data_IF_187216811046
#
_entry.id   IF_187216811046
#
_cell.length_a   1.000
_cell.length_b   1.000
_cell.length_c   1.000
_cell.angle_alpha   90.00
_cell.angle_beta   90.00
_cell.angle_gamma   90.00
#
_symmetry.space_group_name_H-M   'P 1'
#
loop_
_entity.id
_entity.type
_entity.pdbx_description
1 polymer ?
#
# COMPACT_ATOMS: atom_id res chain seq x y z
N UNK A 1 1.85 11.20 -5.31
CA UNK A 1 1.61 11.45 -4.22
C UNK A 1 2.23 12.78 -3.42
N UNK A 2 2.22 13.62 -3.12
CA UNK A 2 2.30 14.41 -2.48
C UNK A 2 3.29 14.15 -0.98
N UNK A 3 3.82 14.98 -0.38
CA UNK A 3 4.50 14.70 1.11
C UNK A 3 3.66 14.72 2.26
N UNK A 4 2.18 15.48 1.92
CA UNK A 4 1.37 15.26 3.50
C UNK A 4 0.93 13.76 3.37
N UNK A 5 0.99 13.21 1.92
CA UNK A 5 -0.03 11.69 1.69
C UNK A 5 1.27 10.62 2.28
N UNK A 6 2.24 11.14 2.75
CA UNK A 6 3.63 10.01 2.78
C UNK A 6 3.02 9.97 4.57
N UNK A 7 3.05 8.36 4.41
CA UNK A 7 3.37 8.32 6.29
C UNK A 7 5.01 7.88 6.30
N UNK A 8 5.51 8.59 7.11
CA UNK A 8 7.06 8.40 6.99
C UNK A 8 7.24 8.40 8.33
N UNK A 9 6.43 8.50 9.61
CA UNK A 9 6.94 8.36 10.93
C UNK A 9 7.24 6.88 11.71
N UNK A 10 8.26 6.37 11.77
CA UNK A 10 8.28 4.96 11.78
C UNK A 10 7.56 4.80 13.03
N UNK A 11 6.86 5.30 14.06
CA UNK A 11 6.41 5.28 15.17
C UNK A 11 4.46 4.79 14.53
N UNK A 12 4.21 5.31 13.62
CA UNK A 12 3.01 5.94 12.77
C UNK A 12 3.33 4.31 11.75
N UNK A 13 4.06 3.85 10.86
CA UNK A 13 4.42 2.85 10.36
C UNK A 13 4.10 1.66 11.37
N UNK A 14 4.42 1.54 12.37
CA UNK A 14 4.56 0.22 13.22
C UNK A 14 2.96 0.46 13.86
N UNK A 15 2.57 1.11 14.34
CA UNK A 15 1.25 1.39 14.97
C UNK A 15 0.09 0.89 13.42
N UNK A 16 0.34 1.03 11.83
CA UNK A 16 -0.76 0.68 11.39
C UNK A 16 -0.56 -1.28 11.05
N UNK A 17 1.44 -1.42 11.20
CA UNK A 17 1.59 -2.91 10.95
C UNK A 17 0.63 -3.86 12.16
N UNK A 18 0.79 -3.60 13.43
CA UNK A 18 0.57 -3.53 14.95
C UNK A 18 -0.74 -4.20 15.00
N UNK A 19 -1.60 -3.05 14.63
CA UNK A 19 -3.05 -2.87 14.88
C UNK A 19 -4.22 -2.66 13.69
N UNK A 20 -3.24 -2.46 12.60
CA UNK A 20 -4.37 -2.08 11.75
C UNK A 20 -5.35 -3.63 11.21
N UNK A 21 -5.74 -3.64 10.15
CA UNK A 21 -7.07 -4.52 9.47
C UNK A 21 -5.61 -4.84 8.05
N UNK A 22 -5.62 -6.19 7.78
CA UNK A 22 -4.86 -7.08 6.87
C UNK A 22 -5.54 -7.45 6.27
N UNK A 23 -5.28 -7.51 4.74
CA UNK A 23 -5.65 -8.35 3.37
C UNK A 23 -4.35 -8.62 2.74
N UNK A 24 -4.46 -9.60 2.22
CA UNK A 24 -4.10 -10.32 1.61
C UNK A 24 -3.93 -10.81 0.14
N UNK A 25 -3.20 -10.64 -0.68
CA UNK A 25 -3.30 -11.18 -1.80
C UNK A 25 -1.74 -11.68 -2.37
N UNK A 26 -1.54 -12.99 -3.60
CA UNK A 26 -0.30 -13.89 -3.95
C UNK A 26 0.32 -12.55 -4.26
N UNK A 27 0.24 -11.09 -4.79
CA UNK A 27 1.03 -10.13 -4.97
C UNK A 27 1.49 -8.65 -4.11
N UNK A 28 0.60 -9.08 -3.17
CA UNK A 28 0.96 -8.02 -2.09
C UNK A 28 0.24 -8.13 -0.95
N UNK A 29 0.24 -7.61 0.14
CA UNK A 29 -0.63 -7.19 1.25
C UNK A 29 -1.05 -5.93 1.73
N UNK A 30 -1.92 -5.68 2.30
CA UNK A 30 -2.36 -4.19 2.33
C UNK A 30 -2.43 -4.38 3.90
N UNK A 31 -2.46 -3.39 4.27
CA UNK A 31 -2.76 -2.87 6.03
C UNK A 31 -3.16 -1.66 6.22
N UNK A 32 -4.50 -1.42 6.71
CA UNK A 32 -5.09 -0.04 6.97
C UNK A 32 -5.66 0.11 8.05
N UNK A 33 -5.90 1.60 8.47
CA UNK A 33 -6.13 2.32 9.77
C UNK A 33 -6.31 3.16 9.61
N UNK A 34 -7.82 3.30 10.51
CA UNK A 34 -8.18 5.52 10.68
C UNK A 34 -7.70 5.98 11.08
N UNK A 35 -7.20 7.27 10.54
CA UNK A 35 -6.41 7.98 11.78
C UNK A 35 -6.74 9.24 11.45
N UNK A 36 -8.15 9.82 11.86
CA UNK A 36 -8.80 10.90 12.41
C UNK A 36 -8.23 12.42 11.23
N UNK A 37 -7.43 11.93 10.43
CA UNK A 37 -6.77 13.04 9.63
C UNK A 37 -8.06 13.47 8.27
N UNK A 38 -7.92 14.89 7.64
CA UNK A 38 -8.37 15.03 6.89
C UNK A 38 -8.33 14.13 5.30
N UNK A 39 -6.88 13.77 5.44
CA UNK A 39 -6.44 12.83 4.34
C UNK A 39 -5.93 11.68 4.54
N UNK A 40 -5.66 10.95 3.94
CA UNK A 40 -4.95 9.71 3.55
C UNK A 40 -3.63 9.76 2.90
N UNK A 41 -2.71 8.97 3.92
CA UNK A 41 -1.62 8.77 4.24
C UNK A 41 -0.73 7.78 3.71
N UNK A 42 0.22 7.37 3.06
CA UNK A 42 0.19 5.86 2.11
C UNK A 42 2.34 5.77 2.68
N UNK A 43 2.18 4.40 2.87
CA UNK A 43 3.84 3.82 2.75
C UNK A 43 3.85 2.45 1.96
N UNK A 44 5.19 2.51 1.49
CA UNK A 44 5.31 0.82 0.97
C UNK A 44 6.42 0.12 1.77
N UNK A 45 6.44 -1.00 1.43
CA UNK A 45 7.37 -1.56 2.72
C UNK A 45 8.14 -2.72 1.87
N UNK A 46 9.22 -3.22 2.11
CA UNK A 46 9.54 -4.29 1.68
C UNK A 46 10.59 -5.19 2.34
N UNK A 47 10.44 -6.43 2.73
CA UNK A 47 11.12 -7.36 3.40
C UNK A 47 12.59 -7.74 3.08
N UNK A 48 13.39 -8.42 3.86
CA UNK A 48 14.49 -8.60 4.07
C UNK A 48 14.40 -10.03 2.97
N UNK A 49 13.10 -10.87 3.14
CA UNK A 49 12.91 -11.90 2.45
C UNK A 49 12.58 -12.05 0.78
N UNK A 50 12.77 -10.62 0.13
CA UNK A 50 12.47 -9.72 -1.19
C UNK A 50 14.09 -10.54 -1.77
N UNK A 51 15.24 -10.01 -0.72
CA UNK A 51 16.37 -10.13 -1.08
C UNK A 51 17.23 -9.18 -1.42
N UNK A 52 18.32 -8.28 -2.28
CA UNK A 52 19.32 -7.55 -2.01
C UNK A 52 18.02 -6.08 -2.21
N UNK A 53 19.34 -5.25 -1.80
CA UNK A 53 18.32 -3.84 -1.75
C UNK A 53 17.66 -3.44 -3.43
N UNK A 54 18.47 -4.07 -4.34
CA UNK A 54 17.64 -3.41 -5.41
C UNK A 54 16.65 -4.14 -6.08
N UNK A 55 16.25 -5.49 -5.92
CA UNK A 55 15.02 -5.96 -5.39
C UNK A 55 14.58 -5.68 -4.81
N UNK A 56 14.07 -5.04 -3.39
CA UNK A 56 13.46 -4.36 -2.72
C UNK A 56 13.16 -3.39 -3.07
N UNK A 57 13.56 -2.62 -3.69
CA UNK A 57 13.73 -0.64 -3.75
C UNK A 57 12.47 -1.10 -5.80
N UNK A 58 12.83 -1.93 -6.34
CA UNK A 58 12.28 -2.36 -7.63
C UNK A 58 10.42 -2.44 -6.89
N UNK A 59 10.66 -3.45 -6.06
CA UNK A 59 9.46 -3.95 -5.28
C UNK A 59 8.58 -2.78 -4.69
N UNK A 60 8.85 -2.13 -4.51
CA UNK A 60 8.62 -0.66 -3.64
C UNK A 60 8.39 0.16 -4.60
N UNK A 61 9.26 0.84 -5.65
CA UNK A 61 8.71 1.38 -6.74
C UNK A 61 7.46 1.27 -7.50
N UNK A 62 7.16 -0.41 -7.89
CA UNK A 62 5.92 -0.59 -8.27
C UNK A 62 5.32 -0.42 -7.41
N UNK A 63 4.79 -0.67 -5.71
CA UNK A 63 3.66 -0.68 -5.19
C UNK A 63 3.85 1.03 -5.03
N UNK A 64 4.84 1.91 -5.24
CA UNK A 64 4.26 3.34 -4.78
C UNK A 64 3.29 3.44 -6.48
N UNK A 65 3.94 3.19 -7.55
CA UNK A 65 2.75 3.50 -8.85
C UNK A 65 1.38 3.14 -9.03
N UNK A 66 1.31 1.72 -8.48
CA UNK A 66 0.22 1.16 -8.01
C UNK A 66 -0.94 1.83 -7.32
N UNK A 67 -0.23 2.71 -6.39
CA UNK A 67 -1.36 3.30 -5.46
C UNK A 67 -1.63 5.07 -6.02
N UNK A 68 -0.23 5.02 -6.32
CA UNK A 68 -0.13 6.73 -7.09
C UNK A 68 -1.68 6.40 -7.95
N UNK A 69 -1.64 5.87 -8.89
CA UNK A 69 -3.07 5.98 -10.08
C UNK A 69 -4.19 5.75 -9.06
N UNK A 70 -4.61 4.86 -8.14
CA UNK A 70 -5.52 5.27 -6.81
C UNK A 70 -5.88 5.72 -6.27
N UNK A 71 -4.99 6.65 -6.03
CA UNK A 71 -4.70 7.57 -5.14
C UNK A 71 -5.96 8.69 -5.24
N UNK A 72 -6.04 9.52 -6.24
CA UNK A 72 -7.86 10.19 -6.31
C UNK A 72 -8.65 9.75 -5.50
N UNK A 73 -8.97 8.24 -5.91
CA UNK A 73 -10.25 7.74 -5.52
C UNK A 73 -10.18 6.54 -4.13
N UNK A 74 -9.34 7.21 -3.65
CA UNK A 74 -8.93 6.91 -2.16
C UNK A 74 -9.72 7.68 -1.07
N UNK A 75 -10.46 7.10 -0.09
CA UNK A 75 -10.93 8.10 0.97
C UNK A 75 -9.93 8.50 1.68
N UNK A 76 -9.97 9.37 2.01
CA UNK A 76 -9.52 10.33 3.15
C UNK A 76 -9.38 9.51 4.53
N UNK A 77 -8.61 9.44 5.36
CA UNK A 77 -8.75 9.68 6.74
C UNK A 77 -8.14 8.38 7.14
N UNK A 78 -7.02 7.22 6.24
CA UNK A 78 -6.79 6.52 6.38
C UNK A 78 -5.44 6.36 6.26
N UNK A 79 -4.63 5.58 7.20
CA UNK A 79 -3.30 5.07 7.18
C UNK A 79 -3.13 3.86 6.25
N UNK A 80 -2.20 3.80 5.47
CA UNK A 80 -2.48 2.74 4.26
C UNK A 80 -0.65 2.25 4.06
N UNK A 81 -0.95 0.86 3.98
CA UNK A 81 0.57 -0.11 4.36
C UNK A 81 0.64 -1.01 3.84
N UNK A 82 1.21 -0.77 2.22
CA UNK A 82 1.27 -1.96 1.28
C UNK A 82 2.90 -2.41 1.32
N UNK A 83 2.61 -3.31 1.63
CA UNK A 83 3.88 -4.18 2.20
C UNK A 83 3.76 -5.42 0.69
N UNK A 84 5.45 -5.28 -0.31
CA UNK A 84 5.58 -6.38 -0.96
C UNK A 84 5.84 -7.61 -0.63
N UNK A 85 5.08 -8.70 -1.51
CA UNK A 85 5.81 -10.31 -1.26
C UNK A 85 6.75 -10.57 -2.45
N UNK A 86 7.34 -11.62 -2.19
CA UNK A 86 8.63 -12.48 -3.02
C UNK A 86 7.74 -12.20 -4.67
N UNK A 87 6.73 -12.30 -4.92
CA UNK A 87 6.30 -12.34 -6.54
C UNK A 87 5.90 -10.73 -6.85
N UNK A 88 6.09 -9.61 -5.80
CA UNK A 88 5.51 -8.46 -6.08
C UNK A 88 6.91 -7.97 -7.41
N UNK A 89 7.63 -8.49 -7.18
CA UNK A 89 9.03 -7.27 -8.18
C UNK A 89 8.69 -8.21 -9.43
N UNK A 90 8.34 -8.85 -9.64
CA UNK A 90 8.20 -9.97 -11.21
C UNK A 90 6.85 -10.06 -11.80
N UNK A 91 5.98 -9.80 -10.84
CA UNK A 91 4.74 -9.80 -11.34
C UNK A 91 3.97 -8.60 -12.64
N UNK A 92 3.59 -9.28 -13.29
CA UNK A 92 2.56 -8.71 -14.69
C UNK A 92 2.39 -7.39 -13.90
N UNK A 93 2.70 -6.11 -14.90
CA UNK A 93 2.07 -5.07 -14.30
C UNK A 93 0.69 -4.57 -14.29
N UNK A 94 0.21 -5.59 -15.52
CA UNK A 94 -1.78 -4.98 -15.34
C UNK A 94 -1.84 -5.99 -13.95
N UNK A 95 -1.37 -7.33 -13.63
CA UNK A 95 -1.61 -8.14 -12.64
C UNK A 95 -2.01 -7.29 -11.07
N UNK A 96 -0.21 -6.64 -11.24
CA UNK A 96 -0.42 -5.93 -10.39
C UNK A 96 -1.17 -4.75 -9.60
N UNK A 97 -1.22 -3.83 -10.67
CA UNK A 97 -2.21 -3.00 -10.74
C UNK A 97 -3.94 -3.60 -9.89
N UNK A 98 -3.88 -4.36 -10.84
CA UNK A 98 -5.60 -5.27 -10.58
C UNK A 98 -5.58 -6.11 -9.15
N UNK A 99 -4.39 -5.97 -8.53
CA UNK A 99 -4.03 -6.69 -7.23
C UNK A 99 -4.37 -6.03 -6.36
N UNK A 100 -3.70 -4.50 -6.46
CA UNK A 100 -3.84 -3.22 -5.55
C UNK A 100 -5.09 -2.83 -5.80
N UNK A 101 -5.57 -2.61 -7.02
CA UNK A 101 -6.66 -2.63 -6.75
C UNK A 101 -8.11 -3.08 -5.92
N UNK A 102 -7.76 -4.20 -6.57
CA UNK A 102 -9.05 -4.78 -5.56
C UNK A 102 -8.85 -5.31 -4.09
N UNK A 103 -7.28 -4.80 -3.51
CA UNK A 103 -7.09 -5.06 -1.62
C UNK A 103 -7.73 -3.65 -1.31
N UNK A 104 -7.74 -2.43 -2.16
CA UNK A 104 -8.15 -1.51 -2.03
C UNK A 104 -9.48 -1.09 -1.52
N UNK A 105 -10.17 -1.84 -2.57
CA UNK A 105 -11.86 -2.25 -2.83
C UNK A 105 -12.13 -3.31 -1.83
N UNK A 106 -11.64 -4.15 -1.15
CA UNK A 106 -12.06 -5.29 -0.30
C UNK A 106 -11.68 -4.58 1.35
N UNK A 107 -10.91 -3.74 1.24
CA UNK A 107 -10.44 -2.96 2.51
C UNK A 107 -11.51 -1.52 2.74
N UNK A 108 -12.11 -1.19 1.72
CA UNK A 108 -13.32 -0.13 2.05
C UNK A 108 -12.64 1.40 1.48
N UNK A 109 -11.84 1.01 1.20
CA UNK A 109 -10.48 2.79 0.40
C UNK A 109 -11.51 3.63 -0.17
N UNK A 110 -11.76 2.41 -1.13
CA UNK A 110 -12.32 3.05 -2.53
C UNK A 110 -13.50 4.46 -2.54
N UNK A 111 -13.85 5.80 -2.65
CA UNK A 111 -14.43 6.47 -2.54
C UNK A 111 -15.67 6.37 -3.84
N UNK A 112 -15.44 5.27 -4.43
CA UNK A 112 -16.51 5.16 -5.91
C UNK A 112 -17.26 3.88 -5.26
N UNK A 113 -18.57 3.97 -5.27
CA UNK A 113 -19.46 2.74 -5.41
C UNK A 113 -19.71 2.08 -6.63
N UNK A 114 -18.61 2.29 -7.52
CA UNK A 114 -18.38 1.39 -8.49
C UNK A 114 -19.99 0.53 -9.24
#
# INVERSE_FOLDING_TARGET
>A
MDRRQRLTRSQDVQRVRNSGRSFAHPLAVLVTRPNDLDRSRFAVGAGRSLGGAVRRNRAKRRLRSALRSLAPIIAPGWDVLLLARDTTPSARWPDLQQAVAGLCRRAGLLTESA
#
